data_IF_177288995933
#
_entry.id   IF_177288995933
#
_cell.length_a   1.000
_cell.length_b   1.000
_cell.length_c   1.000
_cell.angle_alpha   90.00
_cell.angle_beta   90.00
_cell.angle_gamma   90.00
#
_symmetry.space_group_name_H-M   'P 1'
#
loop_
_entity.id
_entity.type
_entity.pdbx_description
1 polymer ?
#
# COMPACT_ATOMS: atom_id res chain seq x y z
N UNK A 1 -47.56 26.91 5.29
CA UNK A 1 -49.38 26.20 6.07
C UNK A 1 -50.01 27.16 4.74
N UNK A 2 -50.19 28.07 4.12
CA UNK A 2 -50.76 28.36 3.15
C UNK A 2 -50.54 28.01 1.85
N UNK A 3 -49.26 27.50 1.64
CA UNK A 3 -49.09 26.42 0.19
C UNK A 3 -49.45 25.48 -0.12
N UNK A 4 -49.69 24.77 1.38
CA UNK A 4 -49.95 23.24 1.93
C UNK A 4 -51.38 22.94 1.34
N UNK A 5 -52.16 24.34 2.34
CA UNK A 5 -53.60 23.95 1.65
C UNK A 5 -54.39 24.12 0.28
N UNK A 6 -53.41 25.19 -0.57
CA UNK A 6 -53.38 25.22 -2.21
C UNK A 6 -53.32 24.18 -2.43
N UNK A 7 -52.09 23.48 -2.23
CA UNK A 7 -51.97 21.80 -2.74
C UNK A 7 -52.94 21.05 -2.08
N UNK A 8 -53.32 21.49 -1.36
CA UNK A 8 -54.68 20.22 -0.65
C UNK A 8 -55.70 20.62 -1.72
N UNK A 9 -56.31 21.87 -1.91
CA UNK A 9 -57.54 22.37 -2.31
C UNK A 9 -57.66 21.64 -3.98
N UNK A 10 -56.16 21.66 -5.12
CA UNK A 10 -56.11 21.14 -6.13
C UNK A 10 -55.98 19.31 -6.27
N UNK A 11 -55.64 18.56 -5.32
CA UNK A 11 -55.54 17.55 -4.98
C UNK A 11 -56.99 16.89 -4.73
N UNK A 12 -57.93 17.78 -4.25
CA UNK A 12 -59.36 17.31 -3.94
C UNK A 12 -60.31 17.00 -5.44
N UNK A 13 -60.06 17.70 -6.94
CA UNK A 13 -60.46 17.70 -7.81
C UNK A 13 -60.11 17.07 -8.60
N UNK A 14 -59.01 16.19 -8.80
CA UNK A 14 -57.77 15.33 -9.45
C UNK A 14 -59.03 14.30 -9.56
N UNK A 15 -58.85 13.90 -10.66
CA UNK A 15 -59.57 12.23 -10.97
C UNK A 15 -59.16 11.37 -9.89
N UNK A 16 -59.79 9.89 -9.76
CA UNK A 16 -58.88 8.91 -8.74
C UNK A 16 -57.58 8.69 -9.21
N UNK A 17 -57.07 8.11 -10.59
CA UNK A 17 -56.32 7.97 -11.17
C UNK A 17 -55.33 8.87 -11.57
N UNK A 18 -55.17 10.22 -11.62
CA UNK A 18 -53.93 11.26 -10.90
C UNK A 18 -53.82 11.21 -9.74
N UNK A 19 -54.86 10.74 -8.69
CA UNK A 19 -54.08 10.88 -7.00
C UNK A 19 -53.60 9.71 -7.08
N UNK A 20 -53.81 8.64 -7.84
CA UNK A 20 -52.80 7.08 -7.64
C UNK A 20 -51.32 7.41 -8.09
N UNK A 21 -51.43 7.90 -9.39
CA UNK A 21 -50.35 8.54 -10.03
C UNK A 21 -49.17 8.93 -9.22
N UNK A 22 -49.90 9.83 -8.39
CA UNK A 22 -48.61 11.19 -7.66
C UNK A 22 -48.48 10.20 -6.35
N UNK A 23 -49.45 9.12 -6.04
CA UNK A 23 -48.67 8.46 -5.20
C UNK A 23 -47.52 7.67 -5.37
N UNK A 24 -47.71 6.87 -6.75
CA UNK A 24 -46.77 5.99 -6.95
C UNK A 24 -45.55 7.10 -7.58
N UNK A 25 -45.45 8.06 -7.95
CA UNK A 25 -44.38 9.13 -8.22
C UNK A 25 -44.17 8.91 -7.19
N UNK A 26 -44.22 9.47 -6.02
CA UNK A 26 -43.99 10.00 -4.90
C UNK A 26 -42.80 8.67 -4.33
N UNK A 27 -43.75 7.21 -4.72
CA UNK A 27 -42.42 6.40 -3.86
C UNK A 27 -41.91 6.24 -5.18
N UNK A 28 -41.81 6.18 -6.16
CA UNK A 28 -40.69 6.06 -6.99
C UNK A 28 -39.36 7.32 -6.82
N UNK A 29 -40.00 8.47 -6.53
CA UNK A 29 -39.18 8.93 -6.39
C UNK A 29 -38.33 8.62 -4.82
N UNK A 30 -38.87 8.58 -3.90
CA UNK A 30 -38.31 7.75 -2.53
C UNK A 30 -36.99 6.68 -2.84
N UNK A 31 -37.79 6.09 -3.88
CA UNK A 31 -36.64 4.61 -4.24
C UNK A 31 -35.54 5.27 -5.26
N UNK A 32 -35.38 6.21 -5.90
CA UNK A 32 -34.61 6.81 -5.97
C UNK A 32 -33.81 7.49 -5.56
N UNK A 33 -34.27 8.53 -4.36
CA UNK A 33 -33.25 8.69 -3.58
C UNK A 33 -32.84 8.07 -2.22
N UNK A 34 -33.03 6.53 -1.75
CA UNK A 34 -32.81 5.85 -1.53
C UNK A 34 -31.28 4.95 -2.19
N UNK A 35 -31.85 4.64 -3.54
CA UNK A 35 -30.97 3.54 -4.24
C UNK A 35 -29.55 4.67 -3.94
N UNK A 36 -29.87 6.27 -4.80
CA UNK A 36 -28.74 7.46 -4.50
C UNK A 36 -27.77 7.58 -3.68
N UNK A 37 -28.42 7.19 -2.70
CA UNK A 37 -27.99 7.47 -1.16
C UNK A 37 -26.94 5.82 -1.07
N UNK A 38 -27.68 4.98 -1.59
CA UNK A 38 -27.18 3.29 -1.19
C UNK A 38 -25.64 3.77 -2.37
N UNK A 39 -25.50 4.33 -2.91
CA UNK A 39 -24.45 3.76 -4.21
C UNK A 39 -23.70 5.09 -3.68
N UNK A 40 -23.56 6.21 -2.99
CA UNK A 40 -22.78 7.21 -2.62
C UNK A 40 -22.42 6.54 -1.41
N UNK A 41 -23.17 5.68 -0.27
CA UNK A 41 -22.24 5.16 0.85
C UNK A 41 -21.23 3.94 0.44
N UNK A 42 -21.87 3.35 -0.47
CA UNK A 42 -20.99 2.23 -1.00
C UNK A 42 -19.43 3.09 -1.63
N UNK A 43 -20.04 4.05 -2.37
CA UNK A 43 -18.35 4.39 -2.67
C UNK A 43 -17.59 5.06 -1.84
N UNK A 44 -17.95 5.28 -0.75
CA UNK A 44 -17.34 6.03 0.76
C UNK A 44 -16.99 4.60 1.24
N UNK A 45 -17.59 3.46 1.34
CA UNK A 45 -17.08 2.03 2.01
C UNK A 45 -16.13 1.62 0.82
N UNK A 46 -15.59 1.82 -0.14
CA UNK A 46 -15.33 1.35 -1.49
C UNK A 46 -13.41 1.83 -1.31
N UNK A 47 -13.64 3.44 -1.31
CA UNK A 47 -12.70 4.70 -0.85
C UNK A 47 -11.70 3.94 0.12
N UNK A 48 -12.42 3.99 1.41
CA UNK A 48 -11.52 3.33 2.94
C UNK A 48 -11.50 1.95 2.56
N UNK A 49 -11.80 0.83 1.90
CA UNK A 49 -11.22 -0.18 2.06
C UNK A 49 -10.16 -0.13 1.14
N UNK A 50 -10.22 0.66 -0.22
CA UNK A 50 -8.74 0.47 -1.03
C UNK A 50 -7.58 1.51 0.08
N UNK A 51 -7.77 2.23 0.92
CA UNK A 51 -6.71 3.02 1.75
C UNK A 51 -6.01 1.63 2.75
N UNK A 52 -7.33 1.00 3.63
CA UNK A 52 -6.86 0.32 4.39
C UNK A 52 -5.91 -1.05 3.47
N UNK A 53 -6.48 -1.39 2.20
CA UNK A 53 -5.55 -2.70 1.87
C UNK A 53 -4.76 -2.38 1.57
N UNK A 54 -4.21 -0.72 0.45
CA UNK A 54 -2.75 -0.10 1.16
C UNK A 54 -2.19 -0.13 2.11
N UNK A 55 -2.86 0.48 3.11
CA UNK A 55 -1.84 0.56 4.63
C UNK A 55 -1.12 -1.02 4.95
N UNK A 56 -2.09 -2.08 4.32
CA UNK A 56 -1.58 -3.52 4.91
C UNK A 56 -0.98 -4.47 3.99
N UNK A 57 -0.87 -4.12 2.85
CA UNK A 57 0.02 -4.31 1.79
C UNK A 57 1.34 -3.49 2.10
N UNK A 58 1.38 -2.44 2.38
CA UNK A 58 2.35 -1.37 2.38
C UNK A 58 3.71 -1.99 4.00
N UNK A 59 2.07 -1.96 5.06
CA UNK A 59 3.12 -2.64 6.27
C UNK A 59 3.98 -4.12 6.21
N UNK A 60 2.78 -4.88 5.53
CA UNK A 60 3.47 -6.56 5.08
C UNK A 60 4.67 -6.37 4.12
N UNK A 61 4.73 -5.81 3.49
CA UNK A 61 6.37 -5.70 2.52
C UNK A 61 7.47 -4.53 3.73
N UNK A 62 7.02 -3.62 4.15
CA UNK A 62 8.17 -3.22 5.01
C UNK A 62 8.53 -4.16 6.20
N UNK A 63 7.53 -5.48 6.85
CA UNK A 63 7.80 -6.28 7.46
C UNK A 63 8.87 -7.31 7.21
N UNK A 64 8.23 -7.69 5.93
CA UNK A 64 9.21 -9.27 5.21
C UNK A 64 10.29 -8.26 4.70
N UNK A 65 10.08 -6.50 4.65
CA UNK A 65 11.81 -6.30 4.47
C UNK A 65 12.43 -6.54 5.69
N UNK A 66 12.10 -6.40 6.80
CA UNK A 66 13.20 -6.28 8.14
C UNK A 66 13.28 -7.75 8.36
N UNK A 67 12.24 -8.28 8.53
CA UNK A 67 12.72 -9.82 8.46
C UNK A 67 13.57 -10.63 7.58
N UNK A 68 13.67 -10.35 6.34
CA UNK A 68 14.54 -10.45 5.39
C UNK A 68 16.11 -10.03 6.13
N UNK A 69 16.06 -8.82 6.22
CA UNK A 69 17.62 -8.44 6.65
C UNK A 69 17.79 -8.86 8.07
N UNK A 70 16.99 -9.30 8.69
CA UNK A 70 17.72 -9.96 10.34
C UNK A 70 18.15 -11.34 9.80
N UNK A 71 16.92 -11.98 8.71
CA UNK A 71 17.40 -13.75 8.52
C UNK A 71 18.87 -13.84 7.62
N UNK A 72 19.04 -12.74 6.77
CA UNK A 72 20.46 -12.56 6.15
C UNK A 72 21.42 -12.03 7.38
N UNK A 73 21.60 -11.29 8.42
CA UNK A 73 22.20 -11.11 9.15
C UNK A 73 22.97 -12.74 10.26
N UNK A 74 21.93 -13.60 10.30
CA UNK A 74 22.03 -14.43 11.07
C UNK A 74 22.59 -15.53 10.30
N UNK A 75 21.37 -15.99 9.19
CA UNK A 75 22.50 -16.94 8.35
C UNK A 75 23.14 -17.12 7.00
N UNK A 76 23.56 -15.38 6.64
CA UNK A 76 24.32 -14.88 5.40
C UNK A 76 24.07 -15.36 3.83
N UNK A 77 22.60 -16.00 4.11
CA UNK A 77 22.53 -16.59 2.73
C UNK A 77 22.24 -15.18 1.93
N UNK A 78 22.04 -15.41 0.73
CA UNK A 78 22.47 -14.10 -0.42
C UNK A 78 20.38 -14.29 -0.60
N UNK A 79 19.63 -15.15 -0.62
CA UNK A 79 18.24 -15.17 -1.15
C UNK A 79 17.63 -14.38 -0.11
N UNK A 80 18.25 -14.12 1.00
CA UNK A 80 17.85 -12.93 1.92
C UNK A 80 17.96 -11.30 2.16
N UNK A 81 18.79 -11.21 1.20
CA UNK A 81 19.11 -9.90 0.73
C UNK A 81 18.63 -9.81 -0.39
N UNK A 82 18.00 -10.80 -1.29
CA UNK A 82 17.20 -10.20 -2.20
C UNK A 82 16.14 -10.39 -2.27
N UNK A 83 15.96 -11.13 -1.12
CA UNK A 83 14.15 -10.94 -1.03
C UNK A 83 13.69 -9.06 -0.13
N UNK A 84 15.02 -9.27 0.59
CA UNK A 84 14.82 -7.83 1.57
C UNK A 84 14.77 -6.39 0.36
N UNK A 85 15.57 -6.72 -0.93
CA UNK A 85 15.51 -5.53 -1.68
C UNK A 85 13.87 -5.88 -2.69
N UNK A 86 13.75 -6.56 -2.82
CA UNK A 86 12.43 -7.02 -3.68
C UNK A 86 11.37 -6.85 -2.69
N UNK A 87 11.22 -6.48 -1.65
CA UNK A 87 9.95 -5.90 -0.70
C UNK A 87 10.27 -4.47 -0.55
N UNK A 88 11.56 -4.09 -0.78
CA UNK A 88 11.73 -2.67 -0.79
C UNK A 88 10.99 -1.49 -1.83
N UNK A 89 11.82 -2.57 -2.80
CA UNK A 89 11.31 -1.87 -3.95
C UNK A 89 9.62 -1.85 -4.53
N UNK A 90 8.73 -3.13 -3.56
CA UNK A 90 7.47 -3.51 -3.57
C UNK A 90 6.68 -1.96 -2.87
N UNK A 91 7.83 -2.13 -1.63
CA UNK A 91 6.67 -0.56 -0.96
C UNK A 91 7.10 0.98 -1.92
N UNK A 92 8.16 0.78 -2.33
CA UNK A 92 8.12 1.95 -2.82
C UNK A 92 6.82 2.48 -4.29
N UNK A 93 7.10 1.17 -4.58
CA UNK A 93 5.93 1.17 -5.94
C UNK A 93 4.47 1.36 -5.11
N UNK A 94 4.01 0.53 -4.11
CA UNK A 94 3.10 0.90 -3.51
C UNK A 94 3.17 2.16 -3.31
N UNK A 95 3.79 3.04 -2.33
CA UNK A 95 3.82 4.34 -1.99
C UNK A 95 3.23 5.04 -3.10
N UNK A 96 4.25 5.42 -3.99
CA UNK A 96 3.74 5.75 -5.83
C UNK A 96 2.03 5.73 -6.07
N UNK A 97 1.70 4.14 -5.87
CA UNK A 97 0.28 4.13 -6.23
C UNK A 97 -0.81 4.71 -5.30
N UNK A 98 -0.32 4.58 -4.09
CA UNK A 98 -1.28 5.12 -2.74
C UNK A 98 -1.29 6.73 -3.25
N UNK A 99 -0.03 6.98 -3.46
CA UNK A 99 -0.28 8.82 -3.68
C UNK A 99 -1.61 9.21 -4.55
N UNK A 100 -2.18 8.27 -5.09
CA UNK A 100 -3.82 8.42 -5.99
C UNK A 100 -5.01 8.20 -5.64
N UNK A 101 -4.85 7.88 -4.14
CA UNK A 101 -5.97 7.24 -3.61
C UNK A 101 -6.77 8.73 -2.53
N UNK A 102 -7.84 8.50 -2.32
CA UNK A 102 -8.36 9.63 -1.49
C UNK A 102 -7.95 9.89 -0.38
N UNK A 103 -7.03 10.71 -0.57
CA UNK A 103 -6.78 11.30 1.57
C UNK A 103 -7.08 12.33 2.08
N UNK A 104 -7.37 12.52 3.21
CA UNK A 104 -7.56 13.55 4.21
C UNK A 104 -6.24 14.33 4.04
N UNK A 105 -6.18 15.52 4.44
CA UNK A 105 -5.05 16.43 4.60
C UNK A 105 -4.30 15.73 5.32
N UNK A 106 -4.19 15.31 6.57
CA UNK A 106 -3.09 14.50 7.69
C UNK A 106 -2.95 13.51 7.19
N UNK A 107 -3.50 13.07 6.55
CA UNK A 107 -3.00 11.28 5.78
C UNK A 107 -2.10 11.97 4.70
N UNK A 108 -2.59 12.61 4.09
CA UNK A 108 -1.99 13.51 2.60
C UNK A 108 -0.21 13.66 3.36
N UNK A 109 0.20 14.21 3.95
CA UNK A 109 1.23 14.63 5.28
C UNK A 109 2.05 13.34 5.61
N UNK A 110 1.41 12.60 6.20
CA UNK A 110 1.89 11.40 6.33
C UNK A 110 2.42 10.63 5.62
N UNK A 111 1.87 10.67 3.97
CA UNK A 111 1.95 9.59 2.85
C UNK A 111 3.57 10.57 2.56
N UNK A 112 3.53 11.64 2.07
CA UNK A 112 4.39 12.92 1.79
C UNK A 112 5.84 12.35 2.76
N UNK A 113 5.69 12.25 4.39
CA UNK A 113 6.79 11.98 4.98
C UNK A 113 7.08 10.20 4.69
N UNK A 114 6.49 9.21 4.43
CA UNK A 114 6.34 7.82 4.04
C UNK A 114 7.13 7.70 2.89
N UNK A 115 6.72 8.62 1.12
CA UNK A 115 7.57 8.90 0.38
C UNK A 115 9.41 9.35 0.74
N UNK A 116 9.43 10.11 2.20
CA UNK A 116 10.63 10.88 1.97
C UNK A 116 11.36 9.50 2.55
N UNK A 117 11.33 8.93 3.81
CA UNK A 117 11.21 7.87 4.64
C UNK A 117 12.01 6.60 3.78
N UNK A 118 10.90 6.52 2.81
CA UNK A 118 11.31 5.16 2.57
C UNK A 118 12.44 5.29 1.07
N UNK A 119 12.67 6.44 0.88
CA UNK A 119 13.94 6.98 -0.83
C UNK A 119 15.12 7.02 0.62
N UNK A 120 15.45 7.26 1.87
CA UNK A 120 16.10 7.43 2.54
C UNK A 120 16.59 6.05 2.91
N UNK A 121 15.83 4.34 3.27
CA UNK A 121 15.61 3.66 3.44
C UNK A 121 16.54 2.76 2.21
N UNK A 122 15.86 3.11 1.00
CA UNK A 122 16.31 2.11 0.29
C UNK A 122 17.63 2.96 -0.12
N UNK A 123 17.89 3.93 0.44
CA UNK A 123 19.61 4.51 0.10
C UNK A 123 20.40 3.69 1.04
N UNK A 124 19.81 3.28 2.54
CA UNK A 124 20.60 3.39 3.42
C UNK A 124 20.61 1.73 2.84
N UNK A 125 19.96 1.06 2.10
CA UNK A 125 20.18 -0.54 1.78
C UNK A 125 20.99 -0.47 0.71
N UNK A 126 21.03 -0.02 -0.81
CA UNK A 126 22.24 0.27 -1.48
C UNK A 126 23.49 0.03 -0.64
N UNK A 127 23.88 1.30 0.20
CA UNK A 127 24.79 1.36 1.20
C UNK A 127 25.26 0.10 1.63
N UNK A 128 24.49 -0.64 2.45
CA UNK A 128 24.41 -1.67 3.25
C UNK A 128 24.73 -3.00 2.09
N UNK A 129 24.65 -3.17 1.19
CA UNK A 129 24.50 -4.06 -0.32
C UNK A 129 26.03 -3.81 -0.72
N UNK A 130 26.36 -2.99 -0.91
CA UNK A 130 27.98 -2.81 -1.23
C UNK A 130 28.77 -2.43 -0.13
N UNK A 131 28.56 -2.22 1.40
CA UNK A 131 29.22 -3.44 2.05
C UNK A 131 29.59 -4.46 2.65
N UNK A 132 28.33 -5.27 2.09
CA UNK A 132 28.61 -6.78 2.23
C UNK A 132 29.17 -7.19 0.70
N UNK A 133 29.18 -6.77 -0.11
CA UNK A 133 29.78 -6.82 -1.13
C UNK A 133 30.96 -6.41 -1.31
N UNK A 134 31.85 -5.61 -0.84
CA UNK A 134 33.17 -5.22 -0.38
C UNK A 134 33.84 -6.15 0.91
N UNK A 135 33.16 -5.97 2.12
CA UNK A 135 33.63 -7.62 2.73
C UNK A 135 33.42 -8.35 2.09
N UNK A 136 32.88 -9.75 1.30
CA UNK A 136 32.85 -10.71 0.88
C UNK A 136 33.75 -10.90 0.01
N UNK A 137 34.24 -9.29 -1.09
CA UNK A 137 35.51 -9.90 -2.19
C UNK A 137 36.79 -9.76 -1.35
N UNK A 138 37.00 -8.83 0.07
CA UNK A 138 37.76 -8.84 0.51
C UNK A 138 37.80 -10.37 1.41
N UNK A 139 37.08 -11.05 2.00
CA UNK A 139 36.65 -12.67 2.06
C UNK A 139 37.45 -13.55 1.27
N UNK A 140 36.94 -13.04 0.22
CA UNK A 140 37.42 -13.90 -1.14
C UNK A 140 39.30 -13.27 -1.51
N UNK A 141 39.38 -12.35 -1.23
CA UNK A 141 41.15 -12.05 -1.09
C UNK A 141 41.73 -13.03 -0.20
N UNK A 142 41.45 -13.76 0.84
CA UNK A 142 41.88 -14.23 2.04
C UNK A 142 41.86 -15.37 1.37
N UNK A 143 40.80 -16.43 0.82
CA UNK A 143 40.99 -17.15 -0.09
C UNK A 143 42.16 -17.64 0.00
N UNK A 144 42.47 -19.19 1.20
CA UNK A 144 44.07 -19.54 1.55
C UNK A 144 44.92 -19.97 0.06
N UNK A 145 44.23 -20.21 -1.06
CA UNK A 145 44.87 -20.39 -2.17
C UNK A 145 46.73 -20.65 -2.19
N UNK A 146 46.77 -19.23 -2.39
CA UNK A 146 48.05 -18.60 -1.60
C UNK A 146 49.15 -18.82 -0.81
N UNK A 147 48.54 -19.15 0.61
CA UNK A 147 49.05 -19.54 1.47
C UNK A 147 49.27 -20.80 1.76
N UNK A 148 48.38 -21.46 1.59
CA UNK A 148 48.30 -22.72 1.07
C UNK A 148 48.95 -23.51 0.28
N UNK A 149 49.46 -22.79 -0.36
CA UNK A 149 50.38 -23.24 -2.20
C UNK A 149 51.80 -22.93 -1.29
N UNK A 150 51.66 -21.71 -0.77
CA UNK A 150 53.33 -21.87 -0.01
C UNK A 150 53.28 -22.24 1.25
N UNK A 151 52.67 -23.23 2.04
CA UNK A 151 53.12 -23.79 2.75
C UNK A 151 53.25 -25.61 2.26
N UNK A 152 52.66 -25.34 1.02
CA UNK A 152 52.66 -26.79 0.53
C UNK A 152 54.26 -26.98 -0.55
N UNK A 153 54.39 -26.08 -0.52
CA UNK A 153 55.95 -25.77 -1.04
C UNK A 153 57.03 -25.54 0.21
N UNK A 154 56.87 -25.17 0.81
CA UNK A 154 57.40 -25.48 2.32
C UNK A 154 57.72 -26.70 2.72
N UNK A 155 56.72 -27.48 2.95
CA UNK A 155 56.60 -28.81 3.17
C UNK A 155 57.57 -29.77 2.38
N UNK A 156 57.49 -29.26 0.81
CA UNK A 156 58.20 -29.95 0.00
C UNK A 156 59.57 -29.87 -0.20
N UNK A 157 60.27 -28.54 0.88
CA UNK A 157 61.91 -28.24 0.52
C UNK A 157 61.79 -29.17 2.08
N UNK A 158 61.22 -29.71 3.05
CA UNK A 158 61.80 -30.26 4.33
C UNK A 158 62.13 -31.39 4.59
#
# INVERSE_FOLDING_TARGET
MAALQALAGKFTHLTVGKKLGLGFALLLLLAVVIAGTGAQYLHIIESRADRIEFSNRLNEEINQAKYNRAMYGQTYQPEYLQNNRANIENAVKLIDQGQALDWDAQSRKDLQRLVTLIGEYQQQQKVFEQAVTAKDAVRQSWNMSEVQASLSQVERQL
#
